data_IF_973389418320
#
_entry.id   IF_973389418320
#
_cell.length_a   1.000
_cell.length_b   1.000
_cell.length_c   1.000
_cell.angle_alpha   90.00
_cell.angle_beta   90.00
_cell.angle_gamma   90.00
#
_symmetry.space_group_name_H-M   'P 1'
#
loop_
_entity.id
_entity.type
_entity.pdbx_description
1 polymer ?
#
# COMPACT_ATOMS: atom_id res chain seq x y z
N UNK A 1 5.95 9.25 -16.07
CA UNK A 1 5.13 8.52 -15.33
C UNK A 1 3.21 8.88 -14.81
N UNK A 2 2.13 8.52 -15.05
CA UNK A 2 0.63 9.15 -15.30
C UNK A 2 0.93 9.05 -13.41
N UNK A 3 -0.13 10.54 -13.10
CA UNK A 3 -0.25 10.72 -11.97
C UNK A 3 -1.68 9.98 -11.06
N UNK A 4 -1.52 9.81 -9.94
CA UNK A 4 -2.69 8.56 -9.33
C UNK A 4 -4.22 9.30 -9.98
N UNK A 5 -3.64 10.51 -9.40
CA UNK A 5 -5.48 11.24 -9.66
C UNK A 5 -6.21 10.89 -10.84
N UNK A 6 -4.89 10.87 -11.98
CA UNK A 6 -5.91 10.68 -13.32
C UNK A 6 -6.95 9.25 -13.58
N UNK A 7 -6.58 8.30 -12.46
CA UNK A 7 -6.62 6.93 -12.50
C UNK A 7 -7.22 6.78 -11.27
N UNK A 8 -7.68 7.47 -10.07
CA UNK A 8 -8.82 7.17 -9.14
C UNK A 8 -9.91 6.81 -9.37
N UNK A 9 -10.72 5.73 -8.61
CA UNK A 9 -11.84 5.65 -9.24
C UNK A 9 -12.29 6.55 -7.91
N UNK A 10 -13.95 6.83 -8.12
CA UNK A 10 -14.70 7.97 -7.56
C UNK A 10 -15.57 7.19 -6.31
N UNK A 11 -15.64 7.99 -5.44
CA UNK A 11 -16.13 7.59 -4.28
C UNK A 11 -17.90 7.27 -4.31
N UNK A 12 -17.96 6.13 -4.44
CA UNK A 12 -19.51 4.79 -4.65
C UNK A 12 -19.19 4.78 -5.93
N UNK A 13 -18.37 4.62 -6.25
CA UNK A 13 -18.15 3.92 -8.25
C UNK A 13 -18.42 2.44 -7.22
N UNK A 14 -18.93 1.42 -8.35
CA UNK A 14 -19.21 -0.03 -8.43
C UNK A 14 -18.26 -0.78 -9.12
N UNK A 15 -17.62 -1.65 -8.54
CA UNK A 15 -16.66 -2.30 -9.08
C UNK A 15 -17.02 -4.05 -9.05
N UNK A 16 -17.10 -4.78 -9.88
CA UNK A 16 -17.22 -6.05 -10.10
C UNK A 16 -15.40 -6.95 -9.97
N UNK A 17 -14.87 -7.12 -9.70
CA UNK A 17 -13.47 -7.99 -9.51
C UNK A 17 -13.74 -9.56 -9.69
N UNK A 18 -13.25 -9.74 -10.72
CA UNK A 18 -12.75 -11.65 -11.11
C UNK A 18 -12.09 -11.88 -10.58
N UNK A 19 -11.71 -13.31 -9.70
CA UNK A 19 -10.58 -13.85 -8.94
C UNK A 19 -10.80 -14.78 -9.39
N UNK A 20 -9.49 -15.32 -10.03
CA UNK A 20 -9.57 -16.90 -10.13
C UNK A 20 -9.29 -17.44 -8.75
N UNK A 21 -9.55 -18.87 -9.07
CA UNK A 21 -9.99 -19.63 -7.56
C UNK A 21 -9.09 -20.74 -7.74
N UNK A 22 -8.83 -21.53 -9.02
CA UNK A 22 -8.30 -22.62 -9.38
C UNK A 22 -7.75 -22.73 -10.95
N UNK A 23 -6.12 -22.44 -11.02
CA UNK A 23 -5.29 -22.72 -11.69
C UNK A 23 -6.07 -21.62 -13.44
N UNK A 24 -6.38 -20.74 -12.94
CA UNK A 24 -7.02 -19.91 -14.32
C UNK A 24 -7.92 -20.46 -14.88
N UNK A 25 -9.25 -21.73 -14.19
CA UNK A 25 -10.21 -22.16 -14.77
C UNK A 25 -11.55 -22.11 -14.20
N UNK A 26 -11.34 -21.68 -12.69
CA UNK A 26 -12.88 -21.42 -11.96
C UNK A 26 -12.25 -19.66 -11.55
N UNK A 27 -13.45 -19.23 -11.82
CA UNK A 27 -13.86 -17.53 -11.26
C UNK A 27 -14.83 -17.14 -10.48
N UNK A 28 -14.46 -16.98 -9.39
CA UNK A 28 -15.50 -15.80 -8.33
C UNK A 28 -15.78 -14.00 -8.74
N UNK A 29 -16.98 -13.88 -8.63
CA UNK A 29 -17.06 -12.32 -9.02
C UNK A 29 -18.02 -11.79 -7.80
N UNK A 30 -16.91 -10.66 -7.14
CA UNK A 30 -17.43 -9.90 -6.38
C UNK A 30 -17.61 -8.88 -6.27
N UNK A 31 -18.72 -7.88 -6.13
CA UNK A 31 -18.93 -6.37 -5.74
C UNK A 31 -18.51 -5.89 -4.94
N UNK A 32 -17.98 -4.95 -5.28
CA UNK A 32 -17.89 -4.23 -4.48
C UNK A 32 -17.93 -2.38 -4.84
N UNK A 33 -18.19 -1.59 -3.32
CA UNK A 33 -18.64 -0.25 -3.55
C UNK A 33 -16.98 0.53 -2.94
N UNK A 34 -16.38 1.61 -3.99
CA UNK A 34 -15.24 2.03 -3.48
C UNK A 34 -15.66 3.02 -2.72
N UNK A 35 -14.92 3.12 -1.43
CA UNK A 35 -14.77 3.72 -0.18
C UNK A 35 -13.71 5.17 -0.12
N UNK A 36 -14.19 5.92 0.43
CA UNK A 36 -13.20 6.87 0.65
C UNK A 36 -13.26 7.39 1.91
N UNK A 37 -12.38 7.00 2.97
CA UNK A 37 -12.10 7.47 4.10
C UNK A 37 -11.62 8.91 4.55
N UNK A 38 -12.61 9.78 4.46
CA UNK A 38 -12.29 11.30 3.79
C UNK A 38 -11.50 11.26 2.49
N UNK A 39 -10.97 12.53 2.14
CA UNK A 39 -9.71 12.09 1.61
C UNK A 39 -8.64 11.92 1.69
N UNK A 40 -8.62 10.34 0.84
CA UNK A 40 -7.73 9.52 1.81
C UNK A 40 -6.22 10.34 1.69
N UNK A 41 -5.99 11.19 2.58
CA UNK A 41 -4.84 12.10 2.04
C UNK A 41 -4.24 12.56 3.54
N UNK A 42 -3.14 11.31 4.10
CA UNK A 42 -3.28 11.08 5.65
C UNK A 42 -1.38 11.05 4.99
N UNK A 43 -1.04 11.80 5.73
CA UNK A 43 0.38 11.75 6.07
C UNK A 43 1.02 11.23 7.05
N UNK A 44 2.07 10.51 6.88
CA UNK A 44 3.28 9.72 8.13
C UNK A 44 4.67 11.01 7.49
N UNK A 45 5.04 11.48 9.18
CA UNK A 45 6.24 12.18 8.54
C UNK A 45 7.02 11.88 10.03
N UNK A 46 6.49 12.28 11.16
CA UNK A 46 7.12 11.94 12.34
C UNK A 46 6.71 10.80 12.99
N UNK A 47 6.11 10.25 12.98
CA UNK A 47 5.69 8.94 13.41
C UNK A 47 6.75 7.55 12.62
N UNK A 48 7.43 7.68 11.18
CA UNK A 48 8.29 6.85 10.96
C UNK A 48 9.69 7.00 11.53
N UNK A 49 10.35 5.71 11.44
CA UNK A 49 11.72 5.84 12.13
C UNK A 49 13.18 6.23 11.69
N UNK A 50 13.75 6.71 12.20
CA UNK A 50 14.92 6.51 11.08
C UNK A 50 15.69 5.35 10.62
N UNK A 51 16.32 5.81 9.67
CA UNK A 51 16.83 4.12 8.47
C UNK A 51 18.20 4.91 8.52
N UNK A 52 19.04 3.96 8.92
CA UNK A 52 20.25 4.60 8.68
C UNK A 52 21.21 3.62 7.04
N UNK A 53 22.16 4.71 6.80
CA UNK A 53 22.20 4.51 5.41
C UNK A 53 22.33 2.89 4.74
N UNK A 54 22.32 2.90 4.25
CA UNK A 54 21.88 1.65 3.27
C UNK A 54 20.75 0.45 4.07
N UNK A 55 19.94 1.14 5.35
CA UNK A 55 19.81 0.30 5.81
C UNK A 55 18.03 0.18 5.50
N UNK A 56 17.71 -1.07 6.19
CA UNK A 56 15.98 -1.45 5.91
C UNK A 56 14.90 -1.25 7.23
N UNK A 57 13.53 -1.32 6.85
CA UNK A 57 12.97 -1.03 7.86
C UNK A 57 12.18 -2.14 7.49
N UNK A 58 11.75 -3.47 7.94
CA UNK A 58 10.81 -4.55 7.47
C UNK A 58 9.33 -4.09 7.39
N UNK A 59 8.86 -5.17 6.71
CA UNK A 59 7.03 -5.40 7.07
C UNK A 59 6.41 -4.85 7.60
N UNK A 60 5.61 -4.10 7.85
CA UNK A 60 4.84 -4.01 9.00
C UNK A 60 3.40 -2.57 8.42
N UNK A 61 2.59 -2.83 9.23
CA UNK A 61 1.29 -2.44 9.14
C UNK A 61 1.26 -0.80 9.38
N UNK A 62 0.67 0.15 8.80
CA UNK A 62 0.75 1.79 9.09
C UNK A 62 -0.49 1.59 10.24
N UNK A 63 0.24 1.54 11.44
CA UNK A 63 -0.29 1.77 12.72
C UNK A 63 -0.74 3.55 13.14
N UNK A 64 -1.74 4.09 13.70
CA UNK A 64 -1.93 5.30 13.73
C UNK A 64 -0.97 6.36 14.17
N UNK A 65 0.44 5.58 15.15
CA UNK A 65 0.89 6.22 16.10
C UNK A 65 2.46 5.82 15.62
N UNK A 66 2.74 4.30 15.10
CA UNK A 66 4.16 4.12 14.23
C UNK A 66 3.79 3.74 13.28
N UNK A 67 4.63 2.87 12.61
CA UNK A 67 4.80 1.30 11.91
C UNK A 67 4.25 0.57 12.95
N UNK A 68 3.46 -0.84 12.70
CA UNK A 68 2.88 -1.69 13.42
C UNK A 68 1.84 -1.34 15.20
N UNK A 69 2.09 0.05 14.74
CA UNK A 69 1.57 0.32 16.33
C UNK A 69 -0.01 1.49 16.60
N UNK A 70 -1.19 0.70 17.50
CA UNK A 70 -1.72 1.29 17.46
C UNK A 70 -3.04 0.49 16.38
N UNK A 71 -3.84 0.76 15.81
CA UNK A 71 -4.89 0.38 14.91
C UNK A 71 -4.20 0.99 13.53
N UNK A 72 -4.60 -0.42 12.60
CA UNK A 72 -4.06 -0.47 11.30
C UNK A 72 -5.18 0.52 10.49
N UNK A 73 -4.71 1.58 10.22
CA UNK A 73 -5.03 3.17 9.27
C UNK A 73 -5.74 2.13 7.91
N UNK A 74 -4.80 1.47 7.51
CA UNK A 74 -5.28 0.87 6.24
C UNK A 74 -6.20 -0.57 5.98
N UNK A 75 -7.00 -0.77 7.49
CA UNK A 75 -7.89 -1.77 7.83
C UNK A 75 -9.31 -1.74 7.01
N UNK A 76 -10.04 -2.26 5.79
CA UNK A 76 -10.96 -2.06 5.60
C UNK A 76 -11.77 -2.90 5.97
N UNK A 77 -13.20 -2.65 7.00
CA UNK A 77 -14.15 -2.70 8.13
C UNK A 77 -14.92 -3.41 7.88
N UNK A 78 -15.58 -4.84 8.03
CA UNK A 78 -16.77 -5.42 7.85
C UNK A 78 -18.33 -4.42 7.54
N UNK A 79 -18.20 -4.03 6.33
CA UNK A 79 -19.29 -3.31 6.04
C UNK A 79 -20.18 -3.69 4.77
N UNK A 80 -21.38 -3.98 5.08
CA UNK A 80 -22.10 -4.40 3.52
C UNK A 80 -22.88 -3.04 2.72
N UNK A 81 -22.88 -3.31 1.79
CA UNK A 81 -22.00 -3.55 0.22
C UNK A 81 -20.47 -3.82 1.11
N UNK A 82 -19.82 -5.09 0.30
CA UNK A 82 -18.40 -4.80 0.33
C UNK A 82 -17.93 -3.84 -0.08
N UNK A 83 -16.62 -3.21 0.47
CA UNK A 83 -15.87 -1.90 0.36
C UNK A 83 -14.65 -1.77 -0.16
N UNK A 84 -14.06 -1.03 -0.82
CA UNK A 84 -12.44 -1.04 -1.41
C UNK A 84 -11.89 0.33 -1.39
N UNK A 85 -10.70 0.34 -0.88
CA UNK A 85 -9.87 1.47 -1.32
C UNK A 85 -9.07 1.34 -2.44
N UNK A 86 -9.18 2.20 -3.13
CA UNK A 86 -8.31 2.54 -4.24
C UNK A 86 -7.23 3.76 -3.89
N UNK A 87 -5.85 4.01 -3.94
CA UNK A 87 -4.92 5.28 -3.11
C UNK A 87 -3.62 4.89 -3.78
N UNK A 88 -2.95 5.68 -3.83
CA UNK A 88 -1.70 5.53 -4.34
C UNK A 88 -0.33 5.72 -2.97
N UNK A 89 0.61 6.10 -2.67
CA UNK A 89 1.69 5.67 -2.17
C UNK A 89 3.11 6.77 -2.30
N UNK A 90 3.42 7.68 -2.07
CA UNK A 90 4.22 8.82 -2.66
C UNK A 90 5.61 9.09 -0.93
N UNK A 91 6.60 9.06 -1.00
CA UNK A 91 7.85 8.80 -0.47
C UNK A 91 8.53 9.76 -0.82
N UNK A 92 9.26 10.42 0.56
CA UNK A 92 10.30 11.15 0.50
C UNK A 92 11.01 11.03 1.57
N UNK A 93 12.32 11.28 1.51
CA UNK A 93 12.98 11.54 0.16
C UNK A 93 13.39 10.68 -1.11
N UNK A 94 13.50 11.22 -2.47
CA UNK A 94 13.60 10.09 -2.94
C UNK A 94 14.29 9.16 -3.25
N UNK A 95 15.40 9.20 -2.18
CA UNK A 95 16.45 8.11 -2.19
C UNK A 95 15.58 7.11 -1.41
N UNK A 96 14.52 7.05 -0.97
CA UNK A 96 13.73 6.02 0.20
C UNK A 96 12.88 5.28 -1.31
N UNK A 97 12.84 3.89 -1.10
CA UNK A 97 12.75 2.54 -1.88
C UNK A 97 11.21 2.20 -0.92
N UNK A 98 10.35 1.82 -1.51
CA UNK A 98 9.14 1.43 -1.08
C UNK A 98 8.56 -0.13 -1.46
N UNK A 99 8.30 -0.87 -0.48
CA UNK A 99 7.75 -2.18 -0.80
C UNK A 99 6.10 -2.57 -0.57
N UNK A 100 5.04 -3.09 -1.04
CA UNK A 100 4.20 -3.16 -0.20
C UNK A 100 3.51 -4.99 -1.14
N UNK A 101 3.11 -5.10 0.22
CA UNK A 101 2.62 -6.44 0.26
C UNK A 101 1.25 -6.57 1.24
N UNK A 102 0.26 -7.95 0.91
CA UNK A 102 -0.26 -8.16 1.68
C UNK A 102 -0.44 -9.18 2.88
N UNK A 103 -0.75 -8.42 3.96
CA UNK A 103 -0.67 -9.69 5.19
C UNK A 103 -0.41 -11.52 4.87
N UNK A 104 0.77 -11.95 5.67
CA UNK A 104 0.56 -13.38 5.65
C UNK A 104 -0.52 -14.58 5.80
N UNK A 105 -1.50 -13.72 6.94
CA UNK A 105 -2.63 -14.44 7.57
C UNK A 105 -3.69 -14.58 6.64
N UNK A 106 -3.67 -13.60 5.68
CA UNK A 106 -4.53 -13.00 4.95
C UNK A 106 -5.33 -13.88 3.78
N UNK A 107 -6.45 -14.82 3.82
CA UNK A 107 -6.85 -15.98 2.96
C UNK A 107 -6.15 -14.97 1.33
N UNK A 108 -5.46 -15.69 0.76
CA UNK A 108 -5.17 -14.52 -0.92
C UNK A 108 -5.69 -15.77 -2.10
N UNK A 109 -6.21 -15.36 -2.84
CA UNK A 109 -6.79 -16.23 -3.88
C UNK A 109 -5.95 -16.10 -5.23
N UNK A 110 -4.74 -15.90 -5.20
CA UNK A 110 -4.03 -16.58 -5.90
C UNK A 110 -2.68 -16.06 -6.10
N UNK A 111 -2.02 -14.40 -5.63
CA UNK A 111 -1.49 -13.35 -6.15
C UNK A 111 -0.35 -12.88 -5.26
N UNK A 112 -0.14 -14.02 -4.26
CA UNK A 112 0.63 -13.37 -3.29
C UNK A 112 1.05 -14.35 -1.91
N UNK A 113 1.85 -14.14 -1.22
CA UNK A 113 2.44 -15.06 -0.36
C UNK A 113 2.46 -14.86 0.47
N UNK A 114 1.90 -16.15 1.55
CA UNK A 114 1.44 -16.68 2.67
C UNK A 114 2.24 -16.19 3.75
N UNK A 115 3.29 -15.50 3.32
CA UNK A 115 4.65 -15.21 4.39
C UNK A 115 4.93 -13.77 3.33
N UNK A 116 4.94 -12.49 3.91
CA UNK A 116 5.52 -11.40 3.19
C UNK A 116 7.30 -11.67 3.13
N UNK A 117 7.75 -11.94 1.73
CA UNK A 117 9.19 -12.38 1.80
C UNK A 117 10.11 -11.00 2.44
N UNK A 118 10.93 -11.40 3.05
CA UNK A 118 12.13 -10.44 3.42
C UNK A 118 12.36 -9.67 2.30
N UNK A 119 12.88 -8.33 2.98
CA UNK A 119 13.40 -7.58 2.32
C UNK A 119 14.93 -7.99 1.68
N UNK A 120 14.95 -8.21 -0.15
CA UNK A 120 15.63 -9.09 -0.41
C UNK A 120 15.79 -8.67 -1.65
N UNK A 121 15.23 -8.68 -2.49
CA UNK A 121 14.91 -8.24 -4.01
C UNK A 121 14.68 -6.82 -4.39
N UNK A 122 15.37 -5.76 -4.39
CA UNK A 122 15.63 -4.33 -5.43
C UNK A 122 14.81 -4.42 -5.98
N UNK A 123 14.22 -5.28 -7.25
CA UNK A 123 13.34 -4.84 -8.28
C UNK A 123 11.69 -4.87 -7.82
N UNK A 124 11.78 -5.62 -6.88
CA UNK A 124 10.29 -5.75 -5.88
C UNK A 124 9.84 -4.10 -5.70
N UNK A 125 11.19 -3.20 -5.09
CA UNK A 125 10.77 -2.22 -5.02
C UNK A 125 10.33 -0.95 -6.06
N UNK A 126 9.86 0.52 -5.53
CA UNK A 126 9.17 1.83 -6.21
C UNK A 126 9.90 2.64 -5.59
N UNK A 127 10.64 3.06 -5.92
CA UNK A 127 11.72 4.20 -5.81
C UNK A 127 10.79 5.34 -5.49
N UNK A 128 10.90 6.56 -4.65
CA UNK A 128 10.80 7.52 -4.49
C UNK A 128 10.52 8.32 -5.47
N UNK A 129 11.69 8.49 -6.20
CA UNK A 129 11.65 8.74 -7.51
C UNK A 129 10.17 8.55 -8.72
N UNK A 130 10.23 7.51 -8.56
CA UNK A 130 8.62 6.79 -9.29
C UNK A 130 7.35 7.44 -8.51
N UNK A 131 7.39 7.44 -7.38
CA UNK A 131 6.24 7.87 -6.96
C UNK A 131 6.52 8.62 -5.84
N UNK A 132 7.10 10.21 -5.78
CA UNK A 132 7.25 11.52 -5.30
C UNK A 132 6.01 11.80 -4.29
N UNK A 133 6.60 11.91 -2.97
CA UNK A 133 5.51 12.69 -2.11
C UNK A 133 4.41 13.55 -2.33
N UNK A 134 5.12 14.89 -3.57
CA UNK A 134 4.18 15.23 -3.40
C UNK A 134 3.04 15.09 -4.60
N UNK A 135 3.29 13.96 -5.45
CA UNK A 135 2.78 13.63 -6.67
C UNK A 135 2.96 11.97 -6.93
N UNK A 136 1.68 11.54 -5.91
CA UNK A 136 2.04 9.82 -5.91
C UNK A 136 1.62 9.80 -7.63
N UNK A 137 2.27 8.63 -7.87
CA UNK A 137 2.38 7.87 -9.18
C UNK A 137 1.29 6.49 -9.39
N UNK A 138 0.91 6.29 -10.57
CA UNK A 138 0.62 4.76 -10.88
C UNK A 138 1.84 3.55 -10.44
N UNK A 139 2.64 3.88 -10.42
CA UNK A 139 3.66 2.85 -9.89
C UNK A 139 3.23 2.58 -8.16
N UNK A 140 2.71 2.92 -7.72
CA UNK A 140 2.28 2.80 -6.25
C UNK A 140 0.78 2.80 -6.14
N UNK A 141 0.29 2.77 -7.35
CA UNK A 141 -1.32 2.23 -7.10
C UNK A 141 -2.03 1.15 -6.77
N UNK A 142 -2.60 1.15 -5.26
CA UNK A 142 -2.83 0.26 -4.49
C UNK A 142 -4.76 -0.01 -4.33
N UNK A 143 -5.23 -1.24 -4.53
CA UNK A 143 -6.55 -1.44 -4.43
C UNK A 143 -6.83 -2.15 -2.80
N UNK A 144 -7.15 -2.26 -2.18
CA UNK A 144 -7.34 -2.82 -0.70
C UNK A 144 -8.88 -2.66 -0.46
N UNK A 145 -9.34 -4.07 -0.39
CA UNK A 145 -10.22 -5.01 -0.60
C UNK A 145 -10.54 -5.48 0.67
N UNK A 146 -11.96 -5.53 1.32
CA UNK A 146 -12.64 -6.22 2.34
C UNK A 146 -11.52 -7.07 2.99
N UNK A 147 -11.31 -6.70 4.67
CA UNK A 147 -10.71 -7.15 5.16
C UNK A 147 -9.06 -8.01 5.14
N UNK A 148 -9.08 -6.52 3.73
CA UNK A 148 -6.99 -6.39 3.52
C UNK A 148 -6.53 -5.75 4.70
N UNK A 149 -5.12 -5.77 4.24
CA UNK A 149 -4.35 -4.43 5.30
C UNK A 149 -3.53 -4.25 4.15
N UNK A 150 -2.64 -3.38 3.81
CA UNK A 150 -1.06 -3.41 3.33
C UNK A 150 -0.25 -2.97 4.42
N UNK A 151 1.38 -4.21 4.12
CA UNK A 151 2.08 -3.84 4.92
C UNK A 151 2.90 -2.74 3.94
N UNK A 152 3.84 -2.16 4.82
CA UNK A 152 5.06 -1.49 3.78
C UNK A 152 6.56 -1.48 4.17
N UNK A 153 7.33 -2.48 3.08
CA UNK A 153 8.59 -2.50 3.89
C UNK A 153 9.07 -0.86 3.28
N UNK A 154 10.39 -0.17 4.12
CA UNK A 154 11.28 0.99 3.27
C UNK A 154 12.73 0.83 3.01
N UNK A 155 13.57 1.10 2.37
CA UNK A 155 14.79 0.99 2.35
C UNK A 155 15.49 2.39 1.77
N UNK A 156 16.50 2.78 2.20
CA UNK A 156 17.11 3.69 2.65
C UNK A 156 18.15 3.48 1.65
N UNK A 157 18.15 4.10 0.37
CA UNK A 157 19.36 3.88 -0.88
C UNK A 157 20.20 4.86 -1.03
N UNK A 158 20.35 5.72 0.59
CA UNK A 158 21.87 7.02 0.36
C UNK A 158 22.90 6.47 1.70
N UNK A 159 23.34 7.34 1.44
CA UNK A 159 25.08 7.03 2.24
C UNK A 159 24.50 7.26 3.43
N UNK A 160 23.49 7.93 3.72
CA UNK A 160 22.80 8.97 5.03
C UNK A 160 21.87 8.16 5.79
N UNK A 161 21.96 8.57 6.86
CA UNK A 161 20.84 8.29 8.04
C UNK A 161 19.38 9.30 7.43
N UNK A 162 18.11 9.05 7.11
CA UNK A 162 16.67 9.38 6.34
C UNK A 162 15.57 9.19 7.35
N UNK A 163 15.35 9.72 7.65
CA UNK A 163 13.36 9.96 8.34
C UNK A 163 13.01 9.94 7.28
N UNK A 164 12.10 8.96 6.60
CA UNK A 164 11.33 8.73 5.72
C UNK A 164 9.81 9.47 6.18
N UNK A 165 9.16 9.96 4.70
CA UNK A 165 7.78 10.30 4.97
C UNK A 165 6.99 9.97 4.00
N UNK A 166 5.48 9.09 4.38
CA UNK A 166 4.68 8.93 3.23
C UNK A 166 3.87 9.67 3.34
N UNK A 167 3.10 10.04 2.17
CA UNK A 167 1.76 10.82 1.61
C UNK A 167 1.09 9.13 1.08
N UNK A 168 -0.43 9.52 1.31
CA UNK A 168 -1.41 8.73 0.74
C UNK A 168 -2.39 9.70 0.19
N UNK A 169 -2.41 9.27 -0.85
CA UNK A 169 -3.28 10.19 -1.87
C UNK A 169 -4.64 8.98 -2.27
N UNK A 170 -5.73 9.29 -2.30
CA UNK A 170 -6.94 8.52 -2.78
C UNK A 170 -8.13 8.92 -2.67
#
# INVERSE_FOLDING_TARGET
MKNIEDVLSVENDNIGLVYPVTGFKTFDLYFFTVMRRYPLHRVYNSELTEIAADGEVEFNFLGETALGSGDDILEVWKERPFRLLHFSFGVRPSEIWMYRSIPADTVQTGWGHETPPKLGDKFDFVSGEMSPYDNPSVAMETILHYKLSCYLGLKNDADRTIRPSIRMVG
#
